data_IF_785546770511
#
_entry.id   IF_785546770511
#
_cell.length_a   1.000
_cell.length_b   1.000
_cell.length_c   1.000
_cell.angle_alpha   90.00
_cell.angle_beta   90.00
_cell.angle_gamma   90.00
#
_symmetry.space_group_name_H-M   'P 1'
#
loop_
_entity.id
_entity.type
_entity.pdbx_description
1 polymer ?
#
# COMPACT_ATOMS: atom_id res chain seq x y z
N UNK A 1 6.06 -4.45 -6.65
CA UNK A 1 6.64 -4.54 -5.49
C UNK A 1 5.39 -5.01 -4.41
N UNK A 2 6.40 -5.50 -3.53
CA UNK A 2 5.85 -5.62 -2.26
C UNK A 2 6.17 -5.74 -1.10
N UNK A 3 5.72 -4.76 0.01
CA UNK A 3 5.94 -4.90 1.25
C UNK A 3 5.42 -6.17 1.84
N UNK A 4 6.56 -6.93 2.35
CA UNK A 4 6.22 -8.10 3.01
C UNK A 4 6.21 -7.81 4.54
N UNK A 5 5.17 -8.63 5.00
CA UNK A 5 4.54 -8.43 7.00
C UNK A 5 3.30 -7.42 6.51
N UNK A 6 2.94 -6.72 5.70
CA UNK A 6 1.41 -6.14 5.18
C UNK A 6 1.20 -5.63 3.82
N UNK A 7 1.01 -7.06 3.01
CA UNK A 7 1.15 -6.85 1.63
C UNK A 7 0.70 -5.79 0.88
N UNK A 8 1.27 -4.51 0.71
CA UNK A 8 0.95 -3.59 -0.06
C UNK A 8 1.51 -3.40 -1.10
N UNK A 9 1.25 -2.57 -2.12
CA UNK A 9 2.07 -2.42 -3.43
C UNK A 9 2.37 -0.70 -3.48
N UNK A 10 3.40 -0.42 -2.82
CA UNK A 10 3.61 1.59 -2.85
C UNK A 10 3.82 1.50 -4.33
N UNK A 11 4.67 1.16 -4.79
CA UNK A 11 5.15 1.85 -5.92
C UNK A 11 3.93 2.11 -7.04
N UNK A 12 3.13 1.43 -7.03
CA UNK A 12 1.89 1.19 -8.09
C UNK A 12 0.91 2.49 -7.66
N UNK A 13 0.95 3.09 -6.43
CA UNK A 13 0.31 3.97 -5.99
C UNK A 13 0.98 5.58 -5.92
N UNK A 14 2.56 5.36 -5.19
CA UNK A 14 3.16 6.59 -4.70
C UNK A 14 3.85 7.15 -6.13
N UNK A 15 4.62 6.52 -6.66
CA UNK A 15 5.27 6.94 -8.01
C UNK A 15 4.05 7.91 -8.84
N UNK A 16 3.50 7.25 -9.48
CA UNK A 16 2.15 7.84 -10.40
C UNK A 16 1.84 9.16 -9.70
N UNK A 17 1.38 9.19 -8.84
CA UNK A 17 1.00 10.60 -8.01
C UNK A 17 1.94 11.53 -7.75
N UNK A 18 3.21 10.94 -7.18
CA UNK A 18 4.02 12.37 -7.16
C UNK A 18 4.24 12.47 -8.60
N UNK A 19 4.39 11.72 -9.63
CA UNK A 19 4.86 12.07 -11.00
C UNK A 19 4.01 13.31 -11.24
N UNK A 20 2.94 13.11 -11.37
CA UNK A 20 1.57 13.53 -11.98
C UNK A 20 1.61 15.26 -11.17
N UNK A 21 2.13 15.15 -9.73
CA UNK A 21 2.10 16.50 -8.82
C UNK A 21 3.36 17.06 -9.77
N UNK A 22 4.57 16.40 -9.74
CA UNK A 22 5.84 16.97 -10.54
C UNK A 22 5.59 17.52 -11.58
N UNK A 23 5.35 16.93 -12.42
CA UNK A 23 5.28 17.50 -13.66
C UNK A 23 4.09 18.62 -13.99
N UNK A 24 2.97 18.53 -13.65
CA UNK A 24 1.86 19.63 -13.38
C UNK A 24 2.17 21.24 -12.81
N UNK A 25 3.36 20.77 -11.82
CA UNK A 25 3.73 21.54 -10.65
C UNK A 25 5.06 22.11 -11.01
N UNK A 26 5.58 21.39 -12.61
CA UNK A 26 7.35 21.77 -12.23
C UNK A 26 8.17 21.44 -10.86
N UNK A 27 7.91 20.60 -10.35
CA UNK A 27 8.64 20.53 -9.01
C UNK A 27 9.75 19.57 -9.48
N UNK A 28 11.00 20.40 -8.95
CA UNK A 28 12.42 19.41 -8.68
C UNK A 28 12.24 18.16 -8.63
N UNK A 29 13.12 17.24 -9.45
CA UNK A 29 13.45 16.08 -8.78
C UNK A 29 13.91 15.33 -7.45
N UNK A 30 14.43 16.25 -6.62
CA UNK A 30 14.44 16.29 -5.43
C UNK A 30 13.26 16.35 -4.64
N UNK A 31 12.39 16.56 -4.96
CA UNK A 31 11.03 16.97 -4.14
C UNK A 31 10.57 15.93 -4.93
N UNK A 32 10.41 15.77 -5.77
CA UNK A 32 9.59 14.23 -6.46
C UNK A 32 10.28 12.90 -5.42
N UNK A 33 11.54 12.61 -6.03
CA UNK A 33 12.17 11.90 -4.91
C UNK A 33 11.81 12.03 -2.97
N UNK A 34 11.57 13.10 -2.84
CA UNK A 34 11.02 13.00 -0.93
C UNK A 34 10.18 12.54 -1.22
N UNK A 35 9.13 13.21 -1.93
CA UNK A 35 7.46 12.79 -2.14
C UNK A 35 7.44 11.20 -2.32
N UNK A 36 8.50 10.42 -2.72
CA UNK A 36 8.37 8.82 -3.14
C UNK A 36 8.43 8.53 -1.64
N UNK A 37 9.44 8.63 -1.40
CA UNK A 37 10.25 8.15 -0.29
C UNK A 37 9.29 8.37 1.07
N UNK A 38 8.61 9.41 1.31
CA UNK A 38 7.98 9.73 2.15
C UNK A 38 6.66 8.94 1.83
N UNK A 39 5.72 9.08 0.99
CA UNK A 39 4.99 8.37 0.52
C UNK A 39 4.96 6.67 0.89
N UNK A 40 5.79 6.14 0.32
CA UNK A 40 5.91 4.77 0.56
C UNK A 40 6.02 4.49 2.22
N UNK A 41 7.35 4.82 2.97
CA UNK A 41 7.45 5.28 4.29
C UNK A 41 6.24 5.14 5.10
N UNK A 42 5.52 5.95 5.10
CA UNK A 42 3.72 6.30 5.55
C UNK A 42 3.27 4.88 5.42
N UNK A 43 2.98 4.30 3.89
CA UNK A 43 2.19 3.16 3.57
C UNK A 43 2.60 1.90 4.27
N UNK A 44 4.11 2.27 4.04
CA UNK A 44 4.67 0.77 4.95
C UNK A 44 4.37 0.56 6.46
N UNK A 45 4.52 1.62 6.75
CA UNK A 45 4.23 2.04 8.25
C UNK A 45 3.10 1.86 8.72
N UNK A 46 1.55 2.20 7.99
CA UNK A 46 0.44 2.18 8.31
C UNK A 46 -0.09 0.40 8.45
N UNK A 47 0.85 -0.74 7.44
CA UNK A 47 0.43 -2.02 7.85
C UNK A 47 0.84 -2.88 9.30
N UNK A 48 1.54 -1.61 9.89
CA UNK A 48 2.12 -2.59 11.46
C UNK A 48 1.16 -2.17 12.21
N UNK A 49 0.39 -1.28 11.90
CA UNK A 49 -0.85 -0.79 13.27
C UNK A 49 -1.64 -2.03 13.93
N UNK A 50 -2.30 -2.44 12.68
CA UNK A 50 -3.24 -3.26 12.80
C UNK A 50 -3.02 -4.59 11.70
N UNK A 51 -1.90 -5.63 11.66
CA UNK A 51 -1.52 -6.13 10.93
C UNK A 51 -2.59 -7.37 10.24
N UNK A 52 -2.87 -7.49 8.56
CA UNK A 52 -4.01 -8.44 8.41
C UNK A 52 -4.94 -8.11 8.59
N UNK A 53 -5.47 -7.00 9.55
CA UNK A 53 -7.14 -6.78 9.55
C UNK A 53 -7.68 -5.93 8.97
N UNK A 54 -6.60 -5.29 8.02
CA UNK A 54 -7.68 -4.18 7.09
C UNK A 54 -7.92 -5.40 5.79
N UNK A 55 -7.29 -6.25 5.40
CA UNK A 55 -7.46 -7.75 4.83
C UNK A 55 -8.83 -8.32 5.55
N UNK A 56 -8.55 -8.63 6.87
CA UNK A 56 -9.78 -9.71 7.32
C UNK A 56 -10.77 -8.60 7.57
N UNK A 57 -11.11 -7.42 7.28
CA UNK A 57 -12.49 -6.73 6.96
C UNK A 57 -12.87 -6.49 6.38
N UNK A 58 -12.28 -7.39 4.93
CA UNK A 58 -12.71 -7.09 3.33
C UNK A 58 -11.92 -5.86 2.56
N UNK A 59 -11.29 -5.38 2.73
CA UNK A 59 -10.63 -4.26 2.01
C UNK A 59 -9.07 -4.38 1.83
N UNK A 60 -8.74 -4.02 0.54
CA UNK A 60 -7.61 -4.03 -0.33
C UNK A 60 -6.93 -3.22 0.44
N UNK A 61 -5.65 -3.77 1.20
CA UNK A 61 -4.55 -2.74 2.35
C UNK A 61 -3.73 -1.66 1.37
N UNK A 62 -3.48 -2.29 -0.04
CA UNK A 62 -2.86 -1.48 -1.38
C UNK A 62 -4.05 -0.74 -1.38
N UNK A 63 -5.32 -0.08 -1.81
CA UNK A 63 -5.96 0.85 -2.07
C UNK A 63 -6.15 1.75 -0.92
N UNK A 64 -6.25 1.02 0.36
CA UNK A 64 -6.95 2.01 1.65
C UNK A 64 -5.79 2.54 2.39
N UNK A 65 -4.52 2.04 2.45
CA UNK A 65 -3.49 2.63 3.01
C UNK A 65 -2.76 3.78 1.88
N UNK A 66 -2.94 2.76 0.53
CA UNK A 66 -2.16 3.93 -0.75
C UNK A 66 -2.58 5.40 -0.77
N UNK A 67 -4.46 5.59 -0.62
CA UNK A 67 -4.99 6.74 -0.60
C UNK A 67 -4.30 7.52 0.56
N UNK A 68 -3.73 7.39 1.65
CA UNK A 68 -2.80 8.10 2.77
C UNK A 68 -1.37 8.05 2.61
N UNK A 69 -0.45 7.01 2.10
CA UNK A 69 0.61 7.10 1.35
C UNK A 69 0.74 8.73 0.25
N UNK A 70 -0.29 8.26 -0.43
CA UNK A 70 0.05 9.25 -2.08
C UNK A 70 -0.30 10.63 -1.67
N UNK A 71 -1.61 10.89 -0.20
CA UNK A 71 -1.74 11.94 0.16
C UNK A 71 -0.16 12.48 0.76
N UNK A 72 0.10 11.77 1.82
CA UNK A 72 1.59 12.30 2.53
C UNK A 72 2.52 12.27 1.76
N UNK A 73 3.03 11.60 0.15
CA UNK A 73 3.83 11.61 -1.12
C UNK A 73 3.48 12.76 -1.45
N UNK A 74 2.47 13.20 -2.26
CA UNK A 74 2.24 14.30 -2.50
C UNK A 74 2.22 16.09 -1.92
N UNK A 75 1.91 15.78 -0.51
CA UNK A 75 1.57 17.09 0.46
C UNK A 75 3.57 16.99 0.81
N UNK A 76 4.11 16.20 0.66
CA UNK A 76 5.78 16.24 0.98
C UNK A 76 6.79 16.99 -0.55
N UNK A 77 6.15 16.58 -1.60
CA UNK A 77 6.92 16.87 -2.83
C UNK A 77 6.19 18.37 -3.16
N UNK A 78 4.87 18.74 -2.80
CA UNK A 78 4.51 20.08 -2.81
C UNK A 78 5.10 20.85 -1.47
N UNK A 79 5.76 20.46 -0.91
CA UNK A 79 5.93 20.93 0.53
C UNK A 79 5.02 22.18 1.51
N UNK A 80 3.86 21.12 1.48
CA UNK A 80 2.57 21.44 2.00
C UNK A 80 2.93 21.93 3.83
N UNK A 81 2.22 22.60 3.95
CA UNK A 81 2.90 22.79 5.54
C UNK A 81 2.01 21.85 6.80
N UNK A 82 2.56 22.10 8.01
CA UNK A 82 1.95 20.79 8.82
C UNK A 82 0.86 20.90 8.88
N UNK A 83 -0.23 21.95 8.35
CA UNK A 83 -2.03 22.23 9.03
C UNK A 83 -2.09 21.61 7.52
N UNK A 84 -1.98 21.64 6.76
CA UNK A 84 -2.33 21.40 5.11
C UNK A 84 -2.07 19.87 4.74
N UNK A 85 -0.58 19.30 5.72
CA UNK A 85 -0.39 17.85 5.61
C UNK A 85 -1.34 17.15 6.30
N UNK A 86 -1.33 17.39 7.30
CA UNK A 86 -2.66 16.86 8.10
C UNK A 86 -3.70 16.82 7.89
N UNK A 87 -4.41 17.88 7.37
CA UNK A 87 -5.15 17.96 6.69
C UNK A 87 -6.00 17.27 5.24
N UNK A 88 -4.74 16.66 4.68
CA UNK A 88 -4.54 16.36 2.93
C UNK A 88 -4.58 14.21 3.72
N UNK A 89 -3.93 14.12 4.89
CA UNK A 89 -4.25 12.77 5.62
C UNK A 89 -5.78 12.38 5.68
N UNK A 90 -5.89 13.72 6.79
CA UNK A 90 -7.97 13.26 7.18
C UNK A 90 -8.72 13.30 6.04
N UNK A 91 -8.51 14.11 4.92
CA UNK A 91 -9.16 14.28 3.60
C UNK A 91 -8.83 12.53 3.02
N UNK A 92 -7.92 12.11 2.62
CA UNK A 92 -7.65 11.20 1.89
C UNK A 92 -8.02 9.66 2.93
N UNK A 93 -8.13 9.99 4.16
CA UNK A 93 -8.71 8.91 5.14
C UNK A 93 -10.52 8.62 4.41
N UNK A 94 -11.09 9.79 4.30
CA UNK A 94 -12.35 9.63 3.62
C UNK A 94 -12.69 9.15 2.33
N UNK A 95 -11.59 9.11 1.61
CA UNK A 95 -12.02 8.98 0.12
C UNK A 95 -10.94 7.14 -0.24
N UNK A 96 -10.54 7.05 0.69
CA UNK A 96 -9.93 5.40 1.27
C UNK A 96 -11.19 4.28 0.89
N UNK A 97 -10.67 3.87 -0.02
CA UNK A 97 -11.52 2.55 -0.54
C UNK A 97 -11.17 1.46 -1.25
N UNK A 98 -12.14 0.47 -1.56
CA UNK A 98 -11.81 -0.70 -2.23
C UNK A 98 -11.72 -1.91 -1.49
N UNK A 99 -12.96 -3.13 -1.80
CA UNK A 99 -12.89 -3.93 -1.32
C UNK A 99 -12.37 -5.32 -1.85
N UNK A 100 -12.27 -6.57 -0.97
CA UNK A 100 -11.12 -7.24 -1.92
C UNK A 100 -11.84 -8.57 -2.62
N UNK A 101 -13.17 -8.00 -3.35
CA UNK A 101 -15.05 -8.98 -3.63
C UNK A 101 -13.93 -9.32 -5.28
N UNK A 102 -12.80 -8.68 -5.69
CA UNK A 102 -12.30 -9.01 -6.75
C UNK A 102 -11.45 -10.56 -6.67
N UNK A 103 -11.11 -11.52 -5.48
CA UNK A 103 -10.66 -12.74 -5.22
C UNK A 103 -11.82 -13.66 -5.61
N UNK A 104 -13.21 -13.42 -5.55
CA UNK A 104 -14.20 -14.43 -5.61
C UNK A 104 -13.97 -15.31 -6.91
N UNK A 105 -14.05 -14.24 -8.11
CA UNK A 105 -13.92 -14.31 -9.24
C UNK A 105 -13.16 -13.92 -10.30
N UNK A 106 -11.51 -13.52 -9.50
CA UNK A 106 -10.80 -13.41 -10.47
C UNK A 106 -11.28 -11.35 -11.13
N UNK A 107 -12.11 -10.62 -10.82
CA UNK A 107 -12.26 -9.76 -11.65
C UNK A 107 -10.79 -8.34 -11.25
N UNK A 108 -11.28 -7.72 -12.68
CA UNK A 108 -9.87 -6.85 -13.02
C UNK A 108 -10.33 -5.41 -11.75
N UNK A 109 -10.93 -5.22 -11.34
CA UNK A 109 -10.93 -3.96 -10.20
C UNK A 109 -9.86 -3.65 -8.89
N UNK A 110 -9.20 -5.20 -8.73
CA UNK A 110 -7.58 -4.67 -8.30
C UNK A 110 -6.78 -4.44 -8.63
N UNK A 111 -6.70 -4.29 -10.37
CA UNK A 111 -5.91 -3.75 -11.45
C UNK A 111 -5.48 -1.95 -10.94
N UNK A 112 -7.45 -1.62 -10.83
CA UNK A 112 -7.82 -0.01 -10.53
C UNK A 112 -7.52 0.38 -9.64
N UNK A 113 -7.35 -0.30 -8.12
CA UNK A 113 -7.07 0.10 -6.96
C UNK A 113 -6.05 0.81 -6.42
N UNK A 114 -4.79 0.65 -7.08
CA UNK A 114 -3.65 1.32 -6.80
C UNK A 114 -3.94 2.68 -8.10
N UNK A 115 -4.45 2.82 -8.79
CA UNK A 115 -5.10 3.91 -9.65
C UNK A 115 -5.53 5.03 -8.91
N UNK A 116 -6.60 4.63 -8.67
CA UNK A 116 -7.81 5.21 -7.70
C UNK A 116 -7.08 5.71 -6.55
N UNK A 117 -6.44 5.00 -5.91
CA UNK A 117 -5.93 5.38 -4.64
C UNK A 117 -5.01 6.45 -4.74
N UNK A 118 -3.95 6.27 -5.57
CA UNK A 118 -3.06 7.48 -6.43
C UNK A 118 -3.78 8.76 -6.68
N UNK A 119 -4.84 8.45 -7.40
CA UNK A 119 -5.96 9.50 -7.40
C UNK A 119 -6.69 10.25 -6.16
N UNK A 120 -7.04 9.77 -5.12
CA UNK A 120 -7.08 9.90 -3.77
C UNK A 120 -6.62 11.20 -3.19
N UNK A 121 -5.51 10.31 -3.14
CA UNK A 121 -4.36 11.08 -2.07
C UNK A 121 -3.74 12.26 -2.79
N UNK A 122 -3.68 12.47 -4.52
CA UNK A 122 -3.14 13.38 -4.88
C UNK A 122 -4.38 14.52 -4.87
N UNK A 123 -5.81 14.46 -4.66
CA UNK A 123 -6.85 15.62 -4.82
C UNK A 123 -6.78 15.85 -3.43
N UNK A 124 -6.30 14.86 -2.34
CA UNK A 124 -6.66 15.28 -0.78
C UNK A 124 -5.90 16.31 -0.58
N UNK A 125 -4.34 15.93 -1.24
CA UNK A 125 -3.26 16.98 -1.14
C UNK A 125 -3.68 18.28 -1.47
N UNK A 126 -4.26 18.54 -2.82
CA UNK A 126 -4.73 19.57 -3.44
C UNK A 126 -5.97 20.48 -2.53
N UNK A 127 -6.63 19.36 -2.24
CA UNK A 127 -8.21 20.08 -1.62
C UNK A 127 -7.02 20.49 -0.10
N UNK A 128 -6.13 20.20 0.45
CA UNK A 128 -6.13 20.52 1.78
C UNK A 128 -4.84 21.71 1.51
N UNK A 129 -4.40 21.79 0.36
CA UNK A 129 -3.55 23.17 -0.42
C UNK A 129 -4.51 24.28 -0.03
N UNK A 130 -5.87 23.98 -1.03
CA UNK A 130 -6.51 25.06 -1.14
C UNK A 130 -7.45 25.03 0.38
N UNK A 131 -7.07 24.86 1.41
CA UNK A 131 -7.81 25.18 2.77
C UNK A 131 -9.05 24.42 3.12
N UNK A 132 -8.86 23.13 2.56
CA UNK A 132 -10.40 22.33 2.62
C UNK A 132 -9.28 21.70 4.27
N UNK A 133 -10.66 21.87 5.29
CA UNK A 133 -10.51 20.77 6.26
C UNK A 133 -10.32 19.45 6.29
N UNK A 134 -9.38 18.33 6.94
CA UNK A 134 -9.52 16.84 7.31
C UNK A 134 -9.42 16.91 8.99
N UNK A 135 -10.04 15.68 9.06
CA UNK A 135 -10.19 15.39 10.85
C UNK A 135 -8.41 14.78 11.37
N UNK A 136 -8.05 15.77 11.91
CA UNK A 136 -7.06 15.52 12.18
C UNK A 136 -6.62 14.53 13.51
N UNK A 137 -7.32 13.89 13.96
CA UNK A 137 -7.51 12.65 14.94
C UNK A 137 -7.85 11.56 14.16
N UNK A 138 -7.72 11.49 12.72
CA UNK A 138 -7.86 10.53 11.88
C UNK A 138 -7.43 8.97 12.20
N UNK A 139 -6.66 8.66 13.21
CA UNK A 139 -6.70 7.77 13.38
C UNK A 139 -7.17 7.18 14.83
N UNK A 140 -7.14 7.90 15.71
CA UNK A 140 -7.22 8.00 17.20
C UNK A 140 -8.65 8.61 18.10
N UNK A 141 -8.80 9.26 17.07
CA UNK A 141 -10.58 9.40 17.03
C UNK A 141 -11.46 8.08 17.48
N UNK A 142 -12.60 8.93 17.96
CA UNK A 142 -14.15 8.03 18.16
C UNK A 142 -14.24 7.20 16.74
N UNK A 143 -14.33 7.89 15.85
CA UNK A 143 -15.02 7.49 14.17
C UNK A 143 -13.26 7.33 13.53
N UNK A 144 -12.18 6.54 13.99
CA UNK A 144 -11.07 6.42 13.90
C UNK A 144 -10.89 5.47 12.13
N UNK A 145 -9.83 5.52 11.23
CA UNK A 145 -9.21 4.81 10.20
C UNK A 145 -9.34 3.41 10.43
N UNK A 146 -8.67 3.07 11.49
CA UNK A 146 -8.32 1.75 11.77
C UNK A 146 -9.52 0.82 12.75
N UNK A 147 -10.51 2.03 13.53
CA UNK A 147 -11.89 1.27 13.63
C UNK A 147 -12.48 0.68 12.37
N UNK A 148 -12.84 1.50 11.60
CA UNK A 148 -13.69 1.42 10.08
C UNK A 148 -13.08 0.45 9.52
N UNK A 149 -11.93 0.50 8.80
CA UNK A 149 -11.38 -0.19 8.21
C UNK A 149 -11.07 -2.06 8.67
N UNK A 150 -10.47 -1.50 9.64
CA UNK A 150 -9.75 -3.01 10.12
C UNK A 150 -10.34 -3.43 11.83
N UNK A 151 -11.59 -3.09 12.28
CA UNK A 151 -12.32 -3.44 12.85
C UNK A 151 -11.32 -3.25 14.58
N UNK A 152 -10.21 -2.27 14.29
CA UNK A 152 -9.61 -2.46 15.44
C UNK A 152 -9.94 -1.24 16.37
N UNK A 153 -10.43 -1.23 17.55
CA UNK A 153 -10.81 -0.14 18.57
C UNK A 153 -9.78 0.26 19.19
N UNK A 154 -8.74 -0.61 19.66
CA UNK A 154 -7.46 -0.79 20.44
C UNK A 154 -5.99 -1.29 20.03
N UNK A 155 -6.25 -0.45 18.71
CA UNK A 155 -4.55 -0.57 18.00
C UNK A 155 -3.39 -0.28 18.50
N UNK A 156 -2.31 -0.54 18.44
CA UNK A 156 -0.95 -0.30 18.40
C UNK A 156 -0.44 0.73 17.66
N UNK A 157 -0.27 2.48 18.09
CA UNK A 157 -0.16 3.31 16.97
C UNK A 157 1.69 3.55 17.40
N UNK A 158 1.84 2.91 18.42
CA UNK A 158 3.30 2.64 18.65
C UNK A 158 4.10 2.16 17.62
N UNK A 159 3.71 0.85 16.87
CA UNK A 159 4.55 0.41 16.21
C UNK A 159 4.82 1.04 14.72
N UNK A 160 3.93 1.99 14.44
CA UNK A 160 4.04 2.66 13.16
C UNK A 160 4.81 4.03 13.93
N UNK A 161 5.42 4.11 14.55
CA UNK A 161 6.30 5.45 15.46
C UNK A 161 7.76 4.79 15.51
N UNK A 162 7.93 3.59 15.77
CA UNK A 162 8.75 2.69 16.10
C UNK A 162 10.25 3.50 14.96
N UNK A 163 11.28 3.20 15.12
CA UNK A 163 12.03 3.72 14.32
C UNK A 163 12.23 4.67 13.18
N UNK A 164 10.92 5.64 13.45
CA UNK A 164 10.33 6.87 12.61
C UNK A 164 11.69 7.70 12.24
N UNK A 165 12.10 7.83 11.07
CA UNK A 165 13.10 9.22 11.04
C UNK A 165 14.26 8.64 11.19
N UNK A 166 14.34 7.29 11.42
CA UNK A 166 15.56 6.68 11.81
C UNK A 166 15.51 5.45 10.62
N UNK A 167 15.07 4.36 10.49
CA UNK A 167 14.86 3.71 9.93
C UNK A 167 14.08 3.39 8.93
N UNK A 168 14.14 3.09 7.48
CA UNK A 168 13.33 3.62 6.47
C UNK A 168 12.29 2.60 6.21
N UNK A 169 11.34 1.53 6.29
CA UNK A 169 10.86 0.44 6.21
C UNK A 169 10.81 0.18 4.70
N UNK A 170 9.89 1.58 4.11
CA UNK A 170 10.08 1.11 2.25
C UNK A 170 11.65 0.48 1.52
N UNK A 171 12.60 0.61 2.43
CA UNK A 171 13.92 0.31 1.90
C UNK A 171 13.75 -1.21 1.57
N UNK A 172 12.72 -2.00 2.53
CA UNK A 172 12.76 -3.50 2.53
C UNK A 172 11.49 -4.17 1.85
N UNK A 173 11.12 -3.02 0.93
CA UNK A 173 10.14 -3.32 -0.19
C UNK A 173 11.09 -4.09 -1.34
N UNK A 174 10.08 -6.02 -1.39
CA UNK A 174 10.70 -6.88 -2.16
C UNK A 174 9.78 -6.38 -3.72
N UNK A 175 10.80 -6.34 -4.79
CA UNK A 175 10.82 -6.39 -6.15
C UNK A 175 10.40 -7.56 -6.68
N UNK A 176 9.34 -8.35 -7.22
CA UNK A 176 8.63 -9.45 -7.74
C UNK A 176 9.36 -9.87 -8.80
N UNK A 177 9.85 -10.85 -8.90
CA UNK A 177 10.63 -11.70 -9.85
C UNK A 177 9.52 -11.98 -10.74
N UNK A 178 8.36 -12.31 -10.51
CA UNK A 178 6.97 -12.90 -11.23
C UNK A 178 6.21 -11.78 -10.90
N UNK A 179 5.28 -12.19 -12.60
CA UNK A 179 4.34 -11.31 -12.49
C UNK A 179 2.73 -12.16 -11.90
N UNK A 180 2.31 -12.75 -10.33
CA UNK A 180 2.12 -13.41 -9.99
C UNK A 180 1.63 -12.87 -8.38
N UNK A 181 0.88 -13.87 -7.96
CA UNK A 181 0.89 -13.62 -6.27
C UNK A 181 2.73 -14.29 -6.06
N UNK A 182 2.62 -13.23 -4.88
CA UNK A 182 4.08 -14.15 -4.05
C UNK A 182 4.13 -15.32 -3.47
N UNK A 183 3.20 -15.76 -3.07
CA UNK A 183 2.78 -17.15 -2.77
C UNK A 183 3.04 -18.14 -3.97
N UNK A 184 3.00 -17.77 -4.45
CA UNK A 184 3.62 -18.82 -5.96
C UNK A 184 4.82 -18.43 -6.42
N UNK A 185 5.80 -17.73 -5.67
CA UNK A 185 7.27 -17.80 -6.34
C UNK A 185 7.69 -18.74 -6.24
N UNK A 186 7.83 -19.24 -4.92
CA UNK A 186 8.49 -20.51 -4.32
C UNK A 186 8.26 -21.49 -5.18
N UNK A 187 7.40 -21.90 -5.29
CA UNK A 187 6.72 -23.02 -6.42
C UNK A 187 7.33 -22.82 -8.03
N UNK A 188 7.30 -21.73 -8.14
CA UNK A 188 8.30 -21.21 -9.49
C UNK A 188 9.29 -21.16 -9.75
N UNK A 189 10.45 -20.72 -8.36
CA UNK A 189 11.52 -21.11 -8.00
C UNK A 189 11.90 -22.67 -7.86
N UNK A 190 11.43 -23.62 -7.12
CA UNK A 190 11.43 -24.88 -7.35
C UNK A 190 11.45 -25.60 -8.43
N UNK A 191 10.15 -25.06 -9.35
CA UNK A 191 9.61 -25.99 -10.65
C UNK A 191 10.83 -25.48 -11.95
N UNK A 192 12.03 -24.19 -11.93
CA UNK A 192 12.58 -23.66 -12.39
C UNK A 192 14.11 -24.82 -12.38
N UNK A 193 14.07 -24.79 -10.79
CA UNK A 193 14.86 -25.76 -10.36
C UNK A 193 15.15 -27.25 -10.70
N UNK A 194 14.27 -27.39 -10.77
CA UNK A 194 14.18 -29.35 -11.29
C UNK A 194 14.06 -29.05 -13.13
N UNK A 195 13.74 -28.13 -13.78
CA UNK A 195 13.79 -27.88 -15.25
C UNK A 195 15.47 -27.81 -14.65
N UNK A 196 15.86 -27.38 -14.44
CA UNK A 196 17.65 -27.06 -14.46
C UNK A 196 18.13 -28.45 -14.20
N UNK A 197 17.80 -29.23 -13.85
CA UNK A 197 18.30 -30.69 -13.26
C UNK A 197 17.92 -31.67 -14.32
N UNK A 198 17.07 -31.23 -15.92
CA UNK A 198 17.08 -31.92 -16.46
C UNK A 198 15.69 -32.47 -16.23
N UNK A 199 14.67 -32.54 -15.80
CA UNK A 199 13.50 -32.74 -15.81
C UNK A 199 12.46 -32.29 -16.63
N UNK A 200 12.26 -32.72 -17.42
CA UNK A 200 10.92 -32.30 -18.37
C UNK A 200 9.83 -32.14 -18.08
N UNK A 201 8.63 -31.12 -18.90
CA UNK A 201 7.39 -31.06 -17.96
C UNK A 201 6.38 -32.22 -18.49
N UNK A 202 6.93 -33.22 -19.43
CA UNK A 202 6.36 -34.28 -20.38
C UNK A 202 6.71 -35.51 -19.29
N UNK A 203 7.54 -35.55 -18.35
CA UNK A 203 8.25 -36.26 -17.26
C UNK A 203 7.42 -36.24 -15.68
N UNK A 204 6.46 -34.87 -15.88
CA UNK A 204 5.59 -35.01 -14.37
C UNK A 204 4.39 -35.36 -14.23
N UNK A 205 4.11 -36.70 -13.28
CA UNK A 205 3.08 -37.02 -13.40
C UNK A 205 1.90 -36.08 -12.24
N UNK A 206 2.84 -36.12 -11.29
CA UNK A 206 1.94 -34.97 -10.37
C UNK A 206 2.48 -33.80 -9.66
N UNK A 207 2.05 -32.72 -9.06
CA UNK A 207 2.55 -31.90 -8.30
C UNK A 207 2.59 -31.57 -7.58
N UNK A 208 2.72 -31.61 -5.95
CA UNK A 208 2.25 -31.21 -4.62
C UNK A 208 2.74 -29.89 -4.37
N UNK A 209 2.07 -28.83 -4.35
CA UNK A 209 2.62 -27.64 -3.20
C UNK A 209 1.72 -27.10 -1.96
N UNK A 210 2.99 -27.65 -1.13
CA UNK A 210 2.88 -27.31 0.19
C UNK A 210 2.51 -25.67 0.89
N UNK A 211 1.45 -25.26 0.98
CA UNK A 211 1.13 -23.90 1.17
C UNK A 211 0.76 -23.65 3.41
N UNK A 212 1.24 -22.61 3.71
CA UNK A 212 0.72 -21.92 4.74
C UNK A 212 -1.24 -22.17 5.07
N UNK A 213 -2.15 -21.70 6.32
CA UNK A 213 -2.93 -21.55 6.26
C UNK A 213 -3.11 -20.42 6.22
N UNK A 214 -4.39 -20.12 4.96
CA UNK A 214 -5.10 -19.17 4.98
C UNK A 214 -4.95 -18.73 3.29
N UNK A 215 -3.89 -19.38 3.05
CA UNK A 215 -3.45 -18.80 0.91
C UNK A 215 -4.34 -19.05 0.23
N UNK A 216 -5.10 -20.58 0.26
CA UNK A 216 -6.08 -21.27 -0.67
C UNK A 216 -7.21 -21.29 0.01
N UNK A 217 -8.15 -20.51 -0.44
CA UNK A 217 -9.77 -20.80 -0.12
C UNK A 217 -9.95 -22.65 -0.40
N UNK A 218 -10.39 -23.13 0.75
CA UNK A 218 -10.67 -24.55 0.28
C UNK A 218 -12.10 -25.16 0.53
#
# INVERSE_FOLDING_TARGET
>A
DTFEGGPVHAGAVIIPAVLAAAEQHGLAGTDAARGIAVGCEVMCRLCLVAPKRVHQAGFHPTAVFGALGAAAGVSSALRLDDKQWFNALGIAGSMASGIIEYLAEGAWTKRMHPGWAAQAGYRAARMAQAGFIGPRTLFDGEHGFFHAFANCDACDFTAMLDGAGKQWLCADIAFKPYACGTMAHPYIDCARKLAAQGVAPGDVTSIECKTAEGIVHR
#
